data_IF_899172474642
#
_entry.id   IF_899172474642
#
_cell.length_a   1.000
_cell.length_b   1.000
_cell.length_c   1.000
_cell.angle_alpha   90.00
_cell.angle_beta   90.00
_cell.angle_gamma   90.00
#
_symmetry.space_group_name_H-M   'P 1'
#
loop_
_entity.id
_entity.type
_entity.pdbx_description
1 polymer ?
#
# COMPACT_ATOMS: atom_id res chain seq x y z
N UNK A 1 -22.04 27.46 -32.45
CA UNK A 1 -21.08 27.50 -32.80
C UNK A 1 -20.75 26.78 -32.13
N UNK A 2 -19.65 25.81 -33.34
CA UNK A 2 -19.66 24.19 -33.05
C UNK A 2 -18.58 24.16 -31.63
N UNK A 3 -18.98 23.61 -30.94
CA UNK A 3 -18.24 22.64 -29.48
C UNK A 3 -17.64 21.65 -30.16
N UNK A 4 -16.22 22.59 -29.65
CA UNK A 4 -14.94 21.15 -29.83
C UNK A 4 -14.94 20.01 -28.96
N UNK A 5 -15.16 18.93 -29.42
CA UNK A 5 -14.93 18.08 -28.85
C UNK A 5 -13.10 17.82 -28.87
N UNK A 6 -12.73 18.02 -27.48
CA UNK A 6 -11.65 17.67 -27.25
C UNK A 6 -11.74 15.67 -26.91
N UNK A 7 -11.17 15.15 -27.72
CA UNK A 7 -10.90 13.92 -27.82
C UNK A 7 -8.93 13.78 -26.87
N UNK A 8 -9.05 13.69 -25.90
CA UNK A 8 -7.53 13.44 -25.61
C UNK A 8 -7.50 11.80 -25.52
N UNK A 9 -6.76 11.59 -26.56
CA UNK A 9 -6.46 9.92 -26.44
C UNK A 9 -4.60 10.00 -25.97
N UNK A 10 -4.61 9.13 -25.48
CA UNK A 10 -3.73 8.86 -24.15
C UNK A 10 -2.88 7.94 -25.46
N UNK A 11 -1.11 8.62 -25.74
CA UNK A 11 -0.32 7.86 -26.83
C UNK A 11 0.32 7.05 -26.54
N UNK A 12 0.36 6.21 -25.44
CA UNK A 12 0.90 5.68 -24.31
C UNK A 12 0.22 3.81 -24.69
N UNK A 13 -1.72 3.82 -24.17
CA UNK A 13 -2.34 3.39 -24.00
C UNK A 13 -3.40 3.18 -24.67
N UNK A 14 -3.33 3.98 -25.67
CA UNK A 14 -4.41 4.18 -26.89
C UNK A 14 -6.35 4.82 -26.20
N UNK A 15 -6.00 5.13 -24.75
CA UNK A 15 -7.55 5.21 -24.21
C UNK A 15 -7.80 6.32 -24.73
N UNK A 16 -9.33 6.66 -25.44
CA UNK A 16 -9.55 8.25 -25.31
C UNK A 16 -10.45 8.20 -24.28
N UNK A 17 -10.14 9.54 -23.71
CA UNK A 17 -11.47 10.24 -22.54
C UNK A 17 -11.90 10.94 -23.59
N UNK A 18 -13.54 10.56 -23.73
CA UNK A 18 -14.22 11.67 -24.37
C UNK A 18 -14.43 12.51 -23.60
N UNK A 19 -14.17 13.50 -22.87
CA UNK A 19 -14.90 14.77 -22.75
C UNK A 19 -15.41 15.78 -23.22
N UNK A 20 -17.06 15.27 -22.94
CA UNK A 20 -17.91 16.25 -23.47
C UNK A 20 -18.20 17.27 -22.05
N UNK A 21 -17.64 18.30 -21.44
CA UNK A 21 -18.19 18.91 -20.36
C UNK A 21 -19.68 18.98 -20.55
N UNK A 22 -20.33 18.73 -19.37
CA UNK A 22 -21.77 18.81 -19.51
C UNK A 22 -22.25 19.91 -18.72
N UNK A 23 -21.01 20.61 -18.33
CA UNK A 23 -21.18 22.04 -17.46
C UNK A 23 -20.88 22.90 -18.25
N UNK A 24 -20.40 23.18 -19.22
CA UNK A 24 -20.04 24.68 -19.98
C UNK A 24 -21.10 24.97 -21.06
N UNK A 25 -22.53 24.34 -20.89
CA UNK A 25 -23.28 25.47 -21.88
C UNK A 25 -24.34 25.45 -20.98
N UNK A 26 -25.38 26.94 -20.98
CA UNK A 26 -26.13 27.26 -20.50
C UNK A 26 -27.35 26.30 -20.75
N UNK A 27 -27.61 25.34 -19.54
CA UNK A 27 -28.75 23.83 -19.43
C UNK A 27 -29.25 24.16 -20.51
N UNK A 28 -29.10 22.85 -21.73
CA UNK A 28 -30.16 23.13 -23.15
C UNK A 28 -31.55 23.10 -22.63
N UNK A 29 -31.73 22.44 -21.38
CA UNK A 29 -32.79 22.30 -20.77
C UNK A 29 -34.02 23.10 -20.50
N UNK A 30 -33.46 24.12 -20.57
CA UNK A 30 -34.11 25.40 -19.79
C UNK A 30 -34.00 25.65 -18.02
N UNK A 31 -34.34 26.82 -17.89
CA UNK A 31 -34.00 26.93 -16.19
C UNK A 31 -35.36 26.83 -15.31
N UNK A 32 -35.28 25.37 -14.54
CA UNK A 32 -36.36 25.30 -13.76
C UNK A 32 -35.76 25.92 -12.52
N UNK A 33 -34.99 26.53 -12.04
CA UNK A 33 -34.49 27.01 -10.89
C UNK A 33 -36.47 27.79 -10.34
N UNK A 34 -36.68 28.56 -10.88
CA UNK A 34 -37.83 29.15 -10.02
C UNK A 34 -39.27 28.11 -9.88
N UNK A 35 -39.04 27.17 -9.82
CA UNK A 35 -39.52 25.84 -9.02
C UNK A 35 -38.73 25.19 -8.29
N UNK A 36 -37.59 25.32 -7.94
CA UNK A 36 -37.33 24.32 -6.87
C UNK A 36 -37.01 25.11 -5.39
N UNK A 37 -37.60 26.66 -5.42
CA UNK A 37 -37.99 27.04 -4.17
C UNK A 37 -39.43 27.14 -3.87
N UNK A 38 -40.60 26.33 -4.44
CA UNK A 38 -41.59 26.59 -4.13
C UNK A 38 -41.95 25.18 -4.37
N UNK A 39 -43.56 25.14 -3.56
CA UNK A 39 -44.38 23.65 -3.25
C UNK A 39 -45.28 23.28 -4.45
N UNK A 40 -45.36 24.32 -5.75
CA UNK A 40 -46.56 24.91 -6.22
C UNK A 40 -46.21 23.66 -7.93
N UNK A 41 -46.98 23.11 -8.00
CA UNK A 41 -46.40 21.73 -8.74
C UNK A 41 -46.36 22.14 -10.50
N UNK A 42 -45.43 21.40 -11.07
CA UNK A 42 -45.46 21.98 -12.62
C UNK A 42 -47.00 21.51 -13.43
N UNK A 43 -47.21 21.79 -14.31
CA UNK A 43 -48.10 21.58 -14.74
C UNK A 43 -47.44 20.42 -15.76
N UNK A 44 -48.32 19.47 -16.13
CA UNK A 44 -48.16 18.53 -16.50
C UNK A 44 -47.35 18.28 -17.57
N UNK A 45 -47.57 18.51 -18.76
CA UNK A 45 -46.90 19.05 -19.68
C UNK A 45 -45.24 18.98 -19.74
N UNK A 46 -45.11 19.87 -18.92
CA UNK A 46 -43.54 20.36 -18.61
C UNK A 46 -42.88 18.86 -17.32
N UNK A 47 -43.78 19.14 -16.61
CA UNK A 47 -43.65 17.68 -15.48
C UNK A 47 -43.10 16.69 -16.62
N UNK A 48 -43.92 15.99 -17.81
CA UNK A 48 -43.46 15.05 -18.66
C UNK A 48 -42.40 15.42 -19.08
N UNK A 49 -41.82 16.16 -19.73
CA UNK A 49 -40.83 16.80 -20.37
C UNK A 49 -39.44 16.41 -19.74
N UNK A 50 -40.03 17.15 -18.62
CA UNK A 50 -38.80 16.71 -17.25
C UNK A 50 -38.20 15.51 -16.92
N UNK A 51 -39.16 13.98 -17.03
CA UNK A 51 -39.41 13.42 -16.68
C UNK A 51 -38.57 12.43 -17.59
N UNK A 52 -39.00 12.80 -19.01
CA UNK A 52 -38.80 11.88 -20.13
C UNK A 52 -37.99 12.37 -20.73
N UNK A 53 -37.44 13.25 -20.72
CA UNK A 53 -36.36 13.84 -21.38
C UNK A 53 -34.99 14.27 -20.80
N UNK A 54 -34.95 15.56 -20.16
CA UNK A 54 -34.02 15.87 -19.11
C UNK A 54 -33.48 14.97 -18.13
N UNK A 55 -34.14 14.77 -17.54
CA UNK A 55 -34.02 13.48 -15.85
C UNK A 55 -33.08 12.37 -17.01
N UNK A 56 -33.83 11.67 -17.74
CA UNK A 56 -33.27 10.41 -18.24
C UNK A 56 -32.45 10.63 -19.11
N UNK A 57 -31.99 12.07 -19.99
CA UNK A 57 -30.58 11.98 -20.75
C UNK A 57 -29.31 12.84 -18.88
N UNK A 58 -29.97 12.99 -18.25
CA UNK A 58 -29.25 13.31 -17.08
C UNK A 58 -28.70 11.89 -16.70
N UNK A 59 -29.53 11.07 -16.87
CA UNK A 59 -28.75 9.21 -15.91
C UNK A 59 -28.66 9.07 -16.75
N UNK A 60 -28.72 8.89 -18.44
CA UNK A 60 -28.33 8.02 -18.87
C UNK A 60 -26.64 8.53 -19.16
N UNK A 61 -26.28 9.65 -19.19
CA UNK A 61 -25.12 10.09 -19.31
C UNK A 61 -24.44 9.91 -18.00
N UNK A 62 -24.81 10.14 -16.78
CA UNK A 62 -24.28 9.68 -15.30
C UNK A 62 -23.88 8.03 -15.58
N UNK A 63 -24.81 7.22 -16.04
CA UNK A 63 -24.59 6.01 -15.98
C UNK A 63 -23.73 5.50 -17.14
N UNK A 64 -23.25 6.50 -18.03
CA UNK A 64 -22.23 6.22 -18.74
C UNK A 64 -20.86 6.53 -17.68
N UNK A 65 -20.91 7.67 -17.27
CA UNK A 65 -19.05 8.46 -16.90
C UNK A 65 -19.28 7.39 -15.83
N UNK A 66 -20.01 6.64 -14.94
CA UNK A 66 -20.06 5.41 -14.12
C UNK A 66 -19.18 4.61 -14.92
N UNK A 67 -19.75 3.82 -15.70
CA UNK A 67 -18.97 2.97 -16.51
C UNK A 67 -17.68 3.05 -16.85
N UNK A 68 -17.25 4.08 -17.54
CA UNK A 68 -16.14 4.63 -17.72
C UNK A 68 -14.99 4.70 -16.40
N UNK A 69 -15.67 5.05 -15.10
CA UNK A 69 -15.29 4.92 -13.88
C UNK A 69 -14.53 4.03 -13.68
N UNK A 70 -15.49 3.15 -14.17
CA UNK A 70 -15.27 1.54 -13.70
C UNK A 70 -14.21 0.81 -14.26
N UNK A 71 -14.42 1.29 -15.47
CA UNK A 71 -13.05 0.46 -16.29
C UNK A 71 -12.11 1.24 -16.21
N UNK A 72 -12.11 2.89 -16.11
CA UNK A 72 -10.34 3.28 -15.62
C UNK A 72 -9.73 2.12 -14.15
N UNK A 73 -11.09 2.50 -13.36
CA UNK A 73 -10.27 1.69 -12.07
C UNK A 73 -9.85 0.30 -12.22
N UNK A 74 -10.56 -0.75 -13.03
CA UNK A 74 -10.37 -1.87 -13.59
C UNK A 74 -8.42 -1.62 -14.02
N UNK A 75 -8.55 -1.10 -14.64
CA UNK A 75 -7.35 -0.55 -15.72
C UNK A 75 -6.00 -0.10 -14.66
N UNK A 76 -6.12 0.74 -13.70
CA UNK A 76 -5.57 1.19 -12.82
C UNK A 76 -4.91 0.49 -12.01
N UNK A 77 -6.19 -0.85 -11.67
CA UNK A 77 -6.04 -2.31 -10.59
C UNK A 77 -4.99 -2.95 -11.78
N UNK A 78 -5.11 -3.30 -12.93
CA UNK A 78 -3.91 -4.40 -13.53
C UNK A 78 -2.45 -3.65 -13.79
N UNK A 79 -2.27 -2.32 -13.88
CA UNK A 79 -1.61 -1.87 -14.01
C UNK A 79 -0.41 -1.57 -12.48
N UNK A 80 -1.15 -1.52 -11.31
CA UNK A 80 -0.36 -1.20 -10.13
C UNK A 80 -0.19 -2.86 -9.66
N UNK A 81 -1.27 -4.50 -9.99
CA UNK A 81 -0.19 -5.72 -9.91
C UNK A 81 0.79 -5.72 -10.91
N UNK A 82 0.96 -5.58 -11.89
CA UNK A 82 2.19 -5.88 -12.99
C UNK A 82 3.10 -4.58 -12.17
N UNK A 83 2.60 -3.55 -11.87
CA UNK A 83 4.34 -2.85 -11.10
C UNK A 83 4.13 -3.09 -9.69
N UNK A 84 3.74 -3.95 -9.00
CA UNK A 84 3.62 -4.69 -7.56
C UNK A 84 4.60 -5.80 -8.18
N UNK A 85 4.62 -6.39 -9.28
CA UNK A 85 5.53 -8.03 -9.74
C UNK A 85 6.52 -7.48 -10.28
N UNK A 86 6.81 -6.20 -11.04
CA UNK A 86 8.30 -6.14 -11.37
C UNK A 86 8.80 -5.51 -10.30
N UNK A 87 8.19 -4.74 -8.98
CA UNK A 87 9.25 -4.41 -8.31
C UNK A 87 9.69 -5.56 -7.13
N UNK A 88 8.52 -6.51 -7.34
CA UNK A 88 9.11 -7.69 -6.40
C UNK A 88 10.14 -8.48 -6.97
N UNK A 89 10.49 -8.53 -8.26
CA UNK A 89 11.45 -8.61 -9.34
C UNK A 89 13.03 -7.97 -9.33
N UNK A 90 12.73 -6.73 -9.25
CA UNK A 90 13.35 -6.12 -8.81
C UNK A 90 14.23 -6.14 -7.66
N UNK A 91 13.67 -6.42 -6.70
CA UNK A 91 14.05 -6.41 -4.96
C UNK A 91 14.46 -7.89 -5.14
N UNK A 92 14.70 -8.64 -5.38
CA UNK A 92 15.29 -10.03 -5.79
C UNK A 92 16.11 -10.35 -6.52
N UNK A 93 15.97 -9.64 -7.50
CA UNK A 93 17.86 -9.74 -8.63
C UNK A 93 18.67 -8.46 -7.89
N UNK A 94 18.41 -7.54 -7.12
CA UNK A 94 18.59 -6.12 -6.24
C UNK A 94 19.45 -7.34 -5.50
N UNK A 95 19.11 -8.22 -4.61
CA UNK A 95 19.12 -8.44 -3.34
C UNK A 95 20.20 -9.95 -3.99
N UNK A 96 20.87 -10.33 -5.04
CA UNK A 96 21.48 -11.72 -5.43
C UNK A 96 22.89 -10.88 -5.58
N UNK A 97 22.56 -9.62 -6.20
CA UNK A 97 23.71 -7.98 -6.60
C UNK A 97 24.34 -7.93 -5.01
N UNK A 98 23.91 -7.79 -4.25
CA UNK A 98 24.09 -7.10 -2.91
C UNK A 98 25.44 -7.06 -2.60
N UNK A 99 26.27 -6.22 -2.33
CA UNK A 99 27.83 -6.62 -1.58
C UNK A 99 27.59 -6.94 -0.80
N UNK A 100 26.94 -7.59 0.02
CA UNK A 100 27.02 -8.53 1.87
C UNK A 100 27.17 -9.99 1.08
N UNK A 101 26.67 -10.36 -0.22
CA UNK A 101 27.34 -11.52 -0.72
C UNK A 101 28.17 -12.07 -1.74
N UNK A 102 28.89 -10.48 -1.98
CA UNK A 102 30.41 -10.22 -2.07
C UNK A 102 31.17 -10.49 -1.46
N UNK A 103 30.86 -9.85 -0.07
CA UNK A 103 32.04 -9.76 0.65
C UNK A 103 32.51 -11.17 1.25
N UNK A 104 34.18 -11.36 1.34
CA UNK A 104 35.34 -12.19 1.83
C UNK A 104 34.13 -12.48 3.11
N UNK A 105 34.76 -13.86 3.58
CA UNK A 105 34.08 -13.89 4.73
C UNK A 105 34.79 -13.46 6.29
N UNK A 106 36.19 -13.43 6.04
CA UNK A 106 37.17 -12.34 6.60
C UNK A 106 36.36 -11.18 7.29
N UNK A 107 35.74 -10.03 5.80
CA UNK A 107 35.35 -8.94 6.00
C UNK A 107 33.89 -9.21 7.05
N UNK A 108 33.01 -9.98 6.42
CA UNK A 108 31.80 -10.01 6.91
C UNK A 108 31.99 -10.33 8.84
N UNK A 109 33.27 -11.34 8.85
CA UNK A 109 33.68 -11.76 9.75
C UNK A 109 34.22 -10.66 11.15
N UNK A 110 35.47 -9.25 10.54
CA UNK A 110 35.17 -8.10 11.08
C UNK A 110 33.90 -7.01 11.17
N UNK A 111 32.62 -7.03 10.65
CA UNK A 111 31.77 -6.31 10.77
C UNK A 111 30.82 -7.15 11.47
N UNK A 112 31.13 -8.50 11.86
CA UNK A 112 30.44 -9.12 13.29
C UNK A 112 30.88 -8.23 14.19
N UNK A 113 32.37 -8.72 14.08
CA UNK A 113 32.60 -7.94 15.56
C UNK A 113 32.18 -6.99 16.20
N UNK A 114 32.15 -5.83 15.09
CA UNK A 114 32.00 -4.74 15.29
C UNK A 114 30.30 -4.16 15.89
N UNK A 115 29.22 -5.88 15.30
CA UNK A 115 28.03 -5.12 15.60
C UNK A 115 27.78 -5.87 17.18
N UNK A 116 28.60 -6.87 16.97
CA UNK A 116 28.54 -7.80 18.72
C UNK A 116 29.12 -6.78 19.42
N UNK A 117 29.97 -5.90 19.28
CA UNK A 117 30.50 -5.27 20.17
C UNK A 117 29.96 -3.48 20.88
N UNK A 118 28.31 -3.39 20.01
CA UNK A 118 28.09 -2.00 19.98
C UNK A 118 27.10 -2.49 21.37
N UNK A 119 26.76 -1.34 21.89
CA UNK A 119 25.50 -1.26 22.91
C UNK A 119 24.18 -1.45 22.54
N UNK A 120 23.39 -2.52 22.16
CA UNK A 120 22.26 -2.54 22.02
C UNK A 120 22.35 -4.29 21.06
N UNK A 121 23.14 -5.00 20.58
CA UNK A 121 23.07 -5.79 19.64
C UNK A 121 23.86 -7.20 20.72
N UNK A 122 23.93 -6.88 21.71
CA UNK A 122 25.30 -7.79 22.67
C UNK A 122 24.33 -8.08 24.02
N UNK A 123 23.54 -9.55 23.67
CA UNK A 123 22.50 -9.52 25.02
C UNK A 123 24.06 -10.66 25.62
N UNK A 124 23.93 -10.16 27.28
CA UNK A 124 24.87 -11.36 27.83
C UNK A 124 24.29 -12.58 27.77
N UNK A 125 22.81 -12.93 27.00
CA UNK A 125 21.98 -14.03 26.94
C UNK A 125 22.58 -14.53 26.07
N UNK A 126 22.25 -15.94 25.16
CA UNK A 126 22.08 -16.53 24.63
C UNK A 126 21.04 -16.13 23.99
N UNK A 127 19.81 -15.49 23.37
CA UNK A 127 18.63 -14.71 22.45
C UNK A 127 18.83 -15.63 21.08
N UNK A 128 18.15 -16.36 20.50
CA UNK A 128 17.14 -16.60 19.32
C UNK A 128 17.13 -15.29 18.54
N UNK A 129 17.24 -14.38 18.98
CA UNK A 129 16.69 -12.84 18.44
C UNK A 129 17.27 -12.01 18.76
N UNK A 130 18.57 -12.19 19.21
CA UNK A 130 20.00 -11.17 19.49
C UNK A 130 21.29 -11.63 18.79
N UNK A 131 22.21 -10.92 18.96
CA UNK A 131 23.66 -10.98 18.79
C UNK A 131 24.04 -12.31 17.73
N UNK A 132 24.90 -13.07 18.25
CA UNK A 132 25.36 -14.45 17.10
C UNK A 132 24.26 -15.03 16.59
N UNK A 133 23.34 -15.65 17.54
CA UNK A 133 22.57 -16.10 17.01
C UNK A 133 21.39 -15.42 15.74
N UNK A 134 21.05 -14.35 15.93
CA UNK A 134 20.10 -13.54 14.79
C UNK A 134 21.46 -13.41 13.42
N UNK A 135 22.26 -12.69 13.76
CA UNK A 135 23.64 -12.92 12.21
C UNK A 135 23.29 -14.48 11.52
N UNK A 136 23.18 -15.25 12.51
CA UNK A 136 23.22 -16.54 11.54
C UNK A 136 21.80 -17.38 11.48
N UNK A 137 21.11 -16.25 11.67
CA UNK A 137 19.75 -16.63 11.11
C UNK A 137 19.09 -16.15 9.31
N UNK A 138 20.25 -14.70 9.39
CA UNK A 138 20.01 -13.91 8.36
C UNK A 138 20.14 -14.60 6.73
N UNK A 139 21.08 -15.84 6.57
CA UNK A 139 21.42 -16.10 5.62
C UNK A 139 22.25 -17.81 5.65
N UNK A 140 22.93 -18.51 4.94
CA UNK A 140 23.50 -19.76 5.06
C UNK A 140 25.23 -19.17 5.58
N UNK A 141 25.65 -18.31 4.42
CA UNK A 141 26.89 -17.76 4.42
C UNK A 141 27.30 -17.14 5.96
N UNK A 142 26.15 -16.13 6.58
CA UNK A 142 26.32 -15.59 7.41
C UNK A 142 26.58 -16.47 8.55
N UNK A 143 25.49 -17.70 8.94
CA UNK A 143 25.87 -18.81 9.82
C UNK A 143 27.05 -19.34 9.90
N UNK A 144 27.48 -19.43 8.42
CA UNK A 144 29.16 -20.23 8.09
C UNK A 144 29.95 -19.25 9.25
N UNK A 145 30.20 -18.31 8.38
CA UNK A 145 30.81 -16.95 9.35
C UNK A 145 30.57 -17.46 10.79
N UNK A 146 29.50 -16.98 11.36
CA UNK A 146 29.46 -16.91 12.92
C UNK A 146 29.67 -18.04 13.47
N UNK A 147 29.56 -19.07 13.31
CA UNK A 147 29.85 -20.44 13.35
C UNK A 147 31.56 -20.75 13.51
N UNK A 148 32.02 -20.98 12.51
CA UNK A 148 33.42 -20.72 12.08
C UNK A 148 34.45 -19.88 12.30
N UNK A 149 33.83 -18.53 12.99
CA UNK A 149 34.99 -18.01 13.97
C UNK A 149 34.42 -17.79 15.25
N UNK A 150 35.67 -18.19 16.40
CA UNK A 150 35.22 -18.73 17.73
C UNK A 150 35.33 -17.53 18.36
N UNK A 151 35.82 -16.56 18.31
CA UNK A 151 35.87 -15.19 18.83
C UNK A 151 34.34 -14.57 19.12
N UNK A 152 33.25 -15.31 18.24
CA UNK A 152 31.84 -15.13 18.58
C UNK A 152 31.29 -15.59 19.53
N UNK A 153 31.92 -16.83 20.19
CA UNK A 153 31.47 -17.42 20.88
C UNK A 153 32.73 -18.26 22.28
N UNK A 154 33.29 -17.04 22.89
CA UNK A 154 33.81 -17.16 23.96
C UNK A 154 33.57 -16.66 25.33
N UNK A 155 32.13 -15.56 24.87
CA UNK A 155 31.04 -15.22 25.80
C UNK A 155 29.65 -14.87 25.79
N UNK A 156 28.95 -15.89 26.24
CA UNK A 156 27.68 -16.07 26.64
C UNK A 156 27.18 -16.55 27.79
N UNK A 157 26.13 -15.76 28.12
CA UNK A 157 25.28 -17.12 29.05
C UNK A 157 24.08 -17.44 28.51
N UNK A 158 24.08 -18.87 28.96
CA UNK A 158 22.73 -20.21 28.74
C UNK A 158 21.55 -19.80 30.14
N UNK A 159 20.89 -19.03 29.87
CA UNK A 159 19.64 -18.66 30.85
C UNK A 159 19.22 -20.75 30.70
N UNK A 160 19.42 -21.34 31.93
CA UNK A 160 18.38 -22.82 31.77
C UNK A 160 17.41 -22.38 32.86
N UNK A 161 16.30 -21.83 32.24
CA UNK A 161 14.83 -22.05 33.30
C UNK A 161 15.06 -23.49 33.68
N UNK A 162 14.49 -23.63 34.99
CA UNK A 162 14.00 -24.63 35.57
C UNK A 162 12.70 -23.68 35.58
N UNK A 163 11.89 -24.88 35.21
CA UNK A 163 10.19 -24.65 35.06
C UNK A 163 9.88 -24.69 36.58
N UNK A 164 10.09 -23.53 37.09
CA UNK A 164 9.06 -23.42 38.34
C UNK A 164 7.80 -22.65 37.80
N UNK A 165 6.99 -23.32 37.61
CA UNK A 165 5.41 -22.53 37.35
C UNK A 165 5.22 -21.55 38.11
N UNK A 166 5.61 -20.84 38.07
CA UNK A 166 4.62 -19.12 38.43
C UNK A 166 3.91 -19.07 37.55
N UNK A 167 2.21 -18.85 38.40
CA UNK A 167 1.27 -18.79 37.85
C UNK A 167 0.75 -17.57 37.24
N UNK A 168 0.48 -16.80 36.44
CA UNK A 168 0.11 -15.50 35.99
C UNK A 168 -0.37 -14.77 36.96
N UNK A 169 0.07 -13.87 37.67
CA UNK A 169 -0.12 -13.04 38.70
C UNK A 169 -1.28 -11.56 38.07
N UNK A 170 -2.49 -12.29 38.08
CA UNK A 170 -3.80 -11.28 37.91
C UNK A 170 -3.57 -10.22 38.87
N UNK A 171 -2.85 -9.39 38.17
CA UNK A 171 -3.11 -7.82 38.77
C UNK A 171 -4.21 -7.34 38.28
N UNK A 172 -5.44 -7.58 38.68
CA UNK A 172 -6.69 -7.19 38.66
C UNK A 172 -6.51 -5.60 38.41
N UNK A 173 -7.44 -4.48 38.00
CA UNK A 173 -7.09 -3.68 37.33
C UNK A 173 -6.82 -2.31 38.66
N UNK A 174 -6.62 -0.89 38.12
CA UNK A 174 -6.80 0.11 38.83
C UNK A 174 -7.46 0.73 37.63
N UNK A 175 -8.73 1.09 37.26
CA UNK A 175 -9.38 1.92 36.54
C UNK A 175 -9.12 3.26 37.52
N UNK A 176 -8.35 4.27 36.99
CA UNK A 176 -8.80 5.50 37.67
C UNK A 176 -9.22 6.70 36.45
N UNK A 177 -10.64 6.91 36.30
CA UNK A 177 -11.05 8.27 35.71
C UNK A 177 -10.45 9.32 36.45
N UNK A 178 -9.93 10.09 35.62
CA UNK A 178 -10.19 11.59 36.23
C UNK A 178 -9.66 12.42 34.88
#
# INVERSE_FOLDING_TARGET
MSLETSSHRCRNCGISISRTPFLDDPSPYGSFDNHLNTNEPLPEAEATRLRHTILKDMSDEMARLNSEMERVRSLMEEIEKDRELLQARIERYTALISPVRSLPPEILSEIFGWVLSSDGWTSRFLRLNEGQCLLGRICSQWRQVVNSTPRFWTTFNIMYGMGSEAPPSRYCGHFRDR
#
